data_IF_313555310351
#
_entry.id   IF_313555310351
#
_cell.length_a   1.000
_cell.length_b   1.000
_cell.length_c   1.000
_cell.angle_alpha   90.00
_cell.angle_beta   90.00
_cell.angle_gamma   90.00
#
_symmetry.space_group_name_H-M   'P 1'
#
loop_
_entity.id
_entity.type
_entity.pdbx_description
1 polymer ?
#
# COMPACT_ATOMS: atom_id res chain seq x y z
N UNK A 1 21.65 -35.71 20.11
CA UNK A 1 21.21 -36.44 18.84
C UNK A 1 20.50 -37.81 19.07
N UNK A 2 21.38 -38.29 19.35
CA UNK A 2 21.15 -40.13 19.76
C UNK A 2 19.66 -40.28 20.49
N UNK A 3 20.12 -39.84 21.74
CA UNK A 3 18.64 -39.63 22.32
C UNK A 3 17.26 -38.91 22.04
N UNK A 4 17.60 -37.67 21.18
CA UNK A 4 16.12 -37.46 20.68
C UNK A 4 15.60 -38.37 19.77
N UNK A 5 16.68 -38.58 18.70
CA UNK A 5 15.91 -39.86 17.47
C UNK A 5 15.38 -41.05 18.19
N UNK A 6 15.81 -41.47 19.65
CA UNK A 6 15.55 -42.52 20.16
C UNK A 6 14.06 -42.47 20.50
N UNK A 7 13.64 -40.92 21.78
CA UNK A 7 12.38 -40.09 21.56
C UNK A 7 11.24 -40.74 20.46
N UNK A 8 12.01 -39.66 19.44
CA UNK A 8 11.20 -39.67 18.29
C UNK A 8 10.93 -40.99 17.66
N UNK A 9 11.66 -42.28 17.56
CA UNK A 9 11.20 -43.56 16.82
C UNK A 9 10.57 -44.14 17.96
N UNK A 10 10.07 -43.94 19.77
CA UNK A 10 9.68 -44.60 20.68
C UNK A 10 8.45 -43.86 20.46
N UNK A 11 7.85 -42.53 20.41
CA UNK A 11 6.69 -41.89 19.50
C UNK A 11 5.85 -42.31 18.84
N UNK A 12 6.51 -42.70 17.59
CA UNK A 12 6.46 -43.35 16.19
C UNK A 12 5.63 -45.01 16.60
N UNK A 13 6.20 -45.17 17.37
CA UNK A 13 5.13 -46.41 17.72
C UNK A 13 4.56 -46.27 18.48
N UNK A 14 4.72 -45.56 19.23
CA UNK A 14 3.13 -45.28 19.82
C UNK A 14 2.04 -44.68 18.97
N UNK A 15 2.21 -43.97 18.22
CA UNK A 15 1.44 -43.40 17.09
C UNK A 15 0.70 -44.45 16.40
N UNK A 16 1.58 -45.50 16.10
CA UNK A 16 1.04 -46.72 15.15
C UNK A 16 0.22 -47.48 16.00
N UNK A 17 0.36 -48.00 17.07
CA UNK A 17 -0.91 -48.46 17.96
C UNK A 17 -1.85 -47.78 18.51
N UNK A 18 -1.99 -46.64 19.03
CA UNK A 18 -2.85 -45.41 19.19
C UNK A 18 -3.05 -44.18 18.71
N UNK A 19 -3.13 -44.51 17.56
CA UNK A 19 -3.26 -42.62 16.51
C UNK A 19 -3.81 -41.70 17.59
N UNK A 20 -5.14 -41.77 18.02
CA UNK A 20 -6.08 -40.89 18.26
C UNK A 20 -5.25 -40.43 19.72
N UNK A 21 -5.30 -41.64 20.80
CA UNK A 21 -4.17 -41.17 22.11
C UNK A 21 -3.32 -40.37 21.86
N UNK A 22 -2.38 -40.98 21.41
CA UNK A 22 -1.20 -40.03 20.48
C UNK A 22 -1.46 -38.81 20.06
N UNK A 23 -2.30 -38.50 19.39
CA UNK A 23 -2.26 -37.08 19.04
C UNK A 23 -3.21 -36.16 19.91
N UNK A 24 -3.96 -37.06 20.97
CA UNK A 24 -4.64 -35.72 21.69
C UNK A 24 -3.40 -36.09 22.70
N UNK A 25 -2.23 -36.56 23.35
CA UNK A 25 -1.67 -36.10 24.08
C UNK A 25 -0.71 -35.00 23.68
N UNK A 26 0.08 -35.37 22.46
CA UNK A 26 0.94 -34.13 21.99
C UNK A 26 -0.20 -33.20 22.01
N UNK A 27 -1.17 -32.99 21.31
CA UNK A 27 -2.16 -31.68 21.46
C UNK A 27 -2.29 -30.99 22.90
N UNK A 28 -2.48 -31.97 24.02
CA UNK A 28 -2.34 -31.34 25.23
C UNK A 28 -0.94 -30.86 25.69
N UNK A 29 0.39 -31.39 25.32
CA UNK A 29 1.31 -30.95 25.59
C UNK A 29 1.77 -29.67 24.54
N UNK A 30 1.33 -29.28 23.15
CA UNK A 30 1.35 -28.55 22.44
C UNK A 30 0.88 -27.64 23.17
N UNK A 31 -0.76 -27.45 23.60
CA UNK A 31 -1.47 -26.76 23.98
C UNK A 31 -2.23 -26.72 25.67
N UNK A 32 -1.12 -26.45 26.50
CA UNK A 32 -2.06 -26.99 28.06
C UNK A 32 -3.35 -26.30 28.42
N UNK A 33 -3.48 -24.93 28.32
CA UNK A 33 -4.63 -24.44 28.44
C UNK A 33 -5.69 -24.39 27.25
N UNK A 34 -5.36 -25.25 26.53
CA UNK A 34 -6.56 -25.29 25.44
C UNK A 34 -7.56 -25.90 25.70
N UNK A 35 -8.83 -25.75 25.17
CA UNK A 35 -10.35 -26.43 25.52
C UNK A 35 -10.61 -27.63 25.03
N UNK A 36 -11.41 -28.70 25.55
CA UNK A 36 -11.66 -30.28 25.07
C UNK A 36 -11.97 -29.87 23.49
N UNK A 37 -12.35 -28.82 22.92
CA UNK A 37 -12.89 -28.68 21.55
C UNK A 37 -11.10 -28.36 20.34
N UNK A 38 -10.78 -27.34 20.98
CA UNK A 38 -8.94 -27.09 20.35
C UNK A 38 -8.54 -27.95 20.70
N UNK A 39 -8.34 -29.13 21.68
CA UNK A 39 -7.54 -29.96 21.50
C UNK A 39 -7.67 -31.02 20.32
N UNK A 40 -9.20 -31.25 20.24
CA UNK A 40 -9.81 -32.30 19.06
C UNK A 40 -9.41 -31.57 17.87
N UNK A 41 -9.85 -30.28 17.92
CA UNK A 41 -9.28 -29.75 16.49
C UNK A 41 -7.98 -29.49 16.11
N UNK A 42 -6.78 -30.08 17.16
CA UNK A 42 -5.43 -29.82 17.25
C UNK A 42 -4.82 -31.22 16.64
N UNK A 43 -5.31 -32.60 17.25
CA UNK A 43 -4.83 -33.57 17.23
C UNK A 43 -5.63 -33.83 15.76
N UNK A 44 -6.98 -33.26 15.74
CA UNK A 44 -7.37 -33.45 13.91
C UNK A 44 -6.04 -33.04 12.88
N UNK A 45 -5.56 -31.86 13.30
CA UNK A 45 -4.52 -31.51 11.99
C UNK A 45 -3.33 -31.88 12.47
N UNK A 46 -2.69 -32.19 13.34
CA UNK A 46 -1.57 -33.30 13.62
C UNK A 46 -1.70 -34.59 12.67
N UNK A 47 -2.68 -35.30 12.82
CA UNK A 47 -3.66 -36.27 11.51
C UNK A 47 -2.83 -36.12 10.79
N UNK A 48 -3.52 -34.76 10.09
CA UNK A 48 -3.46 -34.69 8.69
C UNK A 48 -2.21 -34.06 8.28
N UNK A 49 -0.93 -33.35 9.19
CA UNK A 49 0.04 -32.96 9.09
C UNK A 49 1.20 -33.28 8.11
N UNK A 50 1.27 -34.63 8.91
CA UNK A 50 2.53 -35.42 8.46
C UNK A 50 1.94 -36.97 8.78
N UNK A 51 2.48 -37.95 7.78
CA UNK A 51 2.33 -39.50 8.50
C UNK A 51 3.83 -40.07 9.23
N UNK A 52 2.81 -40.73 10.46
CA UNK A 52 4.10 -41.43 11.14
C UNK A 52 5.67 -41.52 10.37
N UNK A 53 5.74 -41.72 9.53
CA UNK A 53 7.05 -42.18 8.43
C UNK A 53 7.82 -41.09 7.95
N UNK A 54 6.77 -39.68 7.78
CA UNK A 54 7.55 -38.73 7.27
C UNK A 54 7.64 -37.66 8.49
N UNK A 55 7.04 -37.76 9.57
CA UNK A 55 7.08 -36.92 10.44
C UNK A 55 8.98 -37.42 11.35
N UNK A 56 9.44 -38.62 11.26
CA UNK A 56 10.78 -39.61 11.71
C UNK A 56 11.54 -38.69 10.52
N UNK A 57 11.36 -38.54 9.53
CA UNK A 57 12.32 -37.71 8.31
C UNK A 57 12.13 -36.62 8.73
N UNK A 58 11.36 -35.88 8.79
CA UNK A 58 10.88 -34.43 9.08
C UNK A 58 11.82 -34.06 10.33
N UNK A 59 11.73 -34.67 11.09
CA UNK A 59 12.41 -34.48 12.77
C UNK A 59 13.99 -35.19 12.27
N UNK A 60 14.73 -36.07 11.91
CA UNK A 60 16.10 -36.37 11.20
C UNK A 60 16.33 -34.81 10.59
N UNK A 61 15.79 -33.86 9.74
CA UNK A 61 16.00 -32.82 8.99
C UNK A 61 16.73 -32.08 9.91
N UNK A 62 15.16 -31.81 10.77
CA UNK A 62 15.34 -30.29 11.63
C UNK A 62 16.27 -30.96 12.81
N UNK A 63 16.65 -31.73 12.99
CA UNK A 63 18.20 -31.85 13.78
C UNK A 63 19.38 -31.63 13.47
N UNK A 64 19.26 -31.26 12.11
CA UNK A 64 20.75 -31.13 11.11
C UNK A 64 20.96 -29.69 10.57
N UNK A 65 19.73 -29.39 10.23
CA UNK A 65 19.33 -27.67 10.16
C UNK A 65 20.12 -26.48 11.48
N UNK A 66 21.08 -25.80 11.04
CA UNK A 66 21.89 -24.84 11.39
C UNK A 66 21.75 -23.48 10.60
N UNK A 67 21.36 -22.43 11.00
CA UNK A 67 20.82 -21.41 10.36
C UNK A 67 21.95 -20.26 11.03
N UNK A 68 22.66 -20.84 12.42
CA UNK A 68 23.43 -19.39 13.03
C UNK A 68 23.85 -18.98 12.14
N UNK A 69 24.58 -19.21 11.23
CA UNK A 69 25.57 -18.59 9.89
C UNK A 69 25.10 -17.61 9.17
N UNK A 70 23.86 -17.29 9.08
CA UNK A 70 23.03 -16.52 8.54
C UNK A 70 22.54 -15.24 8.87
N UNK A 71 22.07 -15.65 10.54
CA UNK A 71 21.63 -14.68 11.41
C UNK A 71 22.09 -13.27 11.86
N UNK A 72 23.44 -13.53 11.26
CA UNK A 72 24.18 -11.81 11.47
C UNK A 72 23.71 -10.91 10.07
N UNK A 73 23.60 -11.47 8.82
CA UNK A 73 22.90 -11.09 8.32
C UNK A 73 21.97 -10.15 7.83
N UNK A 74 20.75 -10.55 8.64
CA UNK A 74 19.61 -10.32 8.51
C UNK A 74 19.65 -8.75 9.00
N UNK A 75 19.27 -7.69 7.78
CA UNK A 75 19.36 -6.65 8.11
C UNK A 75 18.15 -5.30 8.35
N UNK A 76 16.79 -6.82 8.13
CA UNK A 76 15.41 -6.01 8.32
C UNK A 76 15.17 -5.85 9.98
N UNK A 77 13.93 -5.29 9.94
CA UNK A 77 13.60 -5.41 11.42
C UNK A 77 13.07 -6.58 11.67
N UNK A 78 13.42 -6.87 12.80
CA UNK A 78 13.16 -8.47 13.01
C UNK A 78 12.06 -8.20 14.61
N UNK A 79 11.43 -9.10 14.64
CA UNK A 79 10.50 -9.20 16.08
C UNK A 79 10.66 -11.08 16.14
N UNK A 80 11.51 -11.68 17.56
CA UNK A 80 11.35 -12.40 17.95
C UNK A 80 10.66 -12.53 19.33
N UNK A 81 9.33 -13.54 18.91
CA UNK A 81 7.98 -13.94 20.05
C UNK A 81 8.34 -15.07 20.53
N UNK A 82 8.96 -15.16 21.83
CA UNK A 82 9.08 -16.30 22.54
C UNK A 82 7.97 -16.58 23.97
N UNK A 83 6.62 -17.95 23.68
CA UNK A 83 6.39 -18.32 24.50
C UNK A 83 7.19 -18.57 25.98
N UNK A 84 6.66 -18.04 27.25
CA UNK A 84 7.43 -18.00 28.35
C UNK A 84 7.54 -19.85 29.20
N UNK A 85 6.30 -20.27 28.74
CA UNK A 85 6.85 -21.52 28.94
C UNK A 85 6.54 -22.66 28.12
N UNK A 86 7.12 -22.37 26.76
CA UNK A 86 6.96 -23.52 25.48
C UNK A 86 8.61 -24.78 26.23
N UNK A 87 8.25 -25.73 26.18
CA UNK A 87 9.36 -26.79 26.15
C UNK A 87 9.65 -27.23 25.09
N UNK A 88 8.88 -27.25 23.73
CA UNK A 88 9.47 -27.91 22.46
C UNK A 88 10.49 -26.68 22.38
N UNK A 89 10.53 -25.52 22.66
CA UNK A 89 11.44 -24.56 21.94
C UNK A 89 11.71 -23.49 22.89
N UNK A 90 12.59 -23.93 24.14
CA UNK A 90 13.08 -23.26 25.11
C UNK A 90 13.16 -21.24 25.05
N UNK A 91 13.24 -21.10 25.83
CA UNK A 91 13.34 -19.70 26.10
C UNK A 91 14.94 -19.29 25.74
N UNK A 92 15.90 -20.38 26.07
CA UNK A 92 17.27 -19.72 25.94
C UNK A 92 17.09 -19.84 24.32
N UNK A 93 16.50 -20.77 23.64
CA UNK A 93 17.16 -20.43 22.10
C UNK A 93 16.61 -19.21 21.61
N UNK A 94 15.48 -18.92 21.90
CA UNK A 94 14.22 -17.61 21.32
C UNK A 94 15.53 -16.40 21.67
N UNK A 95 16.46 -16.27 22.75
CA UNK A 95 17.17 -15.27 23.30
C UNK A 95 18.33 -15.49 22.65
N UNK A 96 19.05 -17.00 22.16
CA UNK A 96 20.06 -16.87 21.23
C UNK A 96 19.92 -16.59 20.04
N UNK A 97 18.76 -16.75 19.46
CA UNK A 97 18.12 -16.41 18.05
C UNK A 97 18.40 -14.82 18.03
N UNK A 98 17.30 -14.10 19.19
CA UNK A 98 17.64 -12.72 18.94
C UNK A 98 18.83 -11.72 19.04
N UNK A 99 19.68 -12.51 20.13
CA UNK A 99 20.96 -12.49 19.89
C UNK A 99 22.21 -12.10 18.64
N UNK A 100 21.64 -13.01 17.78
CA UNK A 100 22.49 -13.27 16.77
C UNK A 100 21.42 -12.25 15.66
N UNK A 101 20.92 -11.99 15.63
CA UNK A 101 20.28 -10.76 14.62
C UNK A 101 20.70 -9.60 14.88
N UNK A 102 20.69 -8.74 14.25
CA UNK A 102 21.68 -7.37 14.30
C UNK A 102 20.10 -6.32 14.76
N UNK A 103 20.07 -5.74 15.87
CA UNK A 103 18.77 -4.82 15.85
C UNK A 103 17.55 -6.00 16.40
N UNK A 104 17.17 -6.56 16.49
CA UNK A 104 16.04 -7.91 16.37
C UNK A 104 15.69 -7.17 18.01
N UNK A 105 14.33 -6.91 18.15
CA UNK A 105 13.25 -6.79 19.37
C UNK A 105 12.98 -8.30 19.74
N UNK A 106 13.14 -8.63 21.37
CA UNK A 106 12.79 -9.79 21.89
C UNK A 106 11.80 -9.28 23.14
N UNK A 107 10.46 -10.44 22.54
CA UNK A 107 9.46 -10.33 23.40
C UNK A 107 9.41 -11.43 24.04
N UNK A 108 8.92 -11.93 25.07
CA UNK A 108 8.51 -12.99 25.61
C UNK A 108 6.97 -13.19 26.07
N UNK A 109 6.12 -13.69 25.63
CA UNK A 109 4.69 -13.44 25.70
C UNK A 109 4.20 -14.72 26.57
N UNK A 110 3.58 -14.15 28.04
CA UNK A 110 2.99 -15.48 29.03
C UNK A 110 2.33 -16.54 28.71
N UNK A 111 2.28 -17.13 27.50
CA UNK A 111 1.09 -18.01 26.57
C UNK A 111 2.77 -19.05 27.29
N UNK A 112 1.25 -20.36 27.60
CA UNK A 112 1.78 -21.90 27.79
C UNK A 112 1.98 -22.80 26.68
N UNK A 113 2.76 -23.32 26.32
CA UNK A 113 3.00 -24.33 25.62
C UNK A 113 3.57 -24.02 24.00
N UNK A 114 3.71 -24.52 23.39
CA UNK A 114 4.19 -24.20 21.67
C UNK A 114 3.04 -23.56 21.07
N UNK A 115 1.69 -24.33 20.95
CA UNK A 115 1.08 -23.63 20.07
C UNK A 115 -0.30 -22.79 21.05
N UNK A 116 -0.68 -21.43 20.60
CA UNK A 116 -1.36 -20.33 21.41
C UNK A 116 -2.60 -20.71 20.72
N UNK A 117 -3.66 -21.07 22.08
CA UNK A 117 -5.44 -21.03 22.17
C UNK A 117 -5.62 -19.78 21.24
N UNK A 118 -7.23 -19.96 21.28
CA UNK A 118 -7.52 -18.49 20.86
C UNK A 118 -7.93 -17.82 22.17
N UNK A 119 -8.11 -18.23 23.29
CA UNK A 119 -7.41 -16.85 24.03
C UNK A 119 -5.91 -16.26 24.42
N UNK A 120 -5.20 -17.27 24.08
CA UNK A 120 -4.15 -16.13 24.39
C UNK A 120 -3.38 -14.96 23.10
N UNK A 121 -4.85 -15.05 22.01
CA UNK A 121 -4.00 -14.22 20.72
C UNK A 121 -4.04 -13.06 21.14
N UNK A 122 -4.44 -12.09 22.40
CA UNK A 122 -4.58 -10.97 22.27
C UNK A 122 -2.75 -10.56 22.95
N UNK A 123 -2.55 -11.18 23.35
CA UNK A 123 -0.93 -11.55 24.39
C UNK A 123 0.05 -11.36 23.03
N UNK A 124 -0.20 -12.43 21.72
CA UNK A 124 0.82 -12.19 20.54
C UNK A 124 0.32 -11.45 19.89
N UNK A 125 -1.20 -10.64 19.28
CA UNK A 125 -0.97 -9.50 18.65
C UNK A 125 -0.66 -8.51 19.19
N UNK A 126 -0.78 -8.38 20.41
CA UNK A 126 -0.41 -6.85 20.40
C UNK A 126 1.11 -6.35 20.79
N UNK A 127 2.01 -7.23 20.78
CA UNK A 127 3.47 -7.35 20.27
C UNK A 127 3.80 -6.99 19.16
N UNK A 128 2.83 -8.06 18.47
CA UNK A 128 2.69 -7.71 17.21
C UNK A 128 2.71 -6.32 16.28
N UNK A 129 1.31 -5.86 17.18
CA UNK A 129 1.07 -5.14 15.99
C UNK A 129 1.70 -3.37 16.27
N UNK A 130 2.38 -3.44 18.24
CA UNK A 130 3.35 -2.39 18.17
C UNK A 130 4.69 -2.65 17.33
N UNK A 131 5.29 -3.93 17.22
CA UNK A 131 6.39 -3.96 16.40
C UNK A 131 6.49 -2.82 14.98
N UNK A 132 4.81 -3.38 14.92
CA UNK A 132 4.62 -3.24 13.14
C UNK A 132 4.45 -1.73 12.89
N UNK A 133 3.99 -1.09 13.96
CA UNK A 133 3.44 0.53 13.89
C UNK A 133 5.12 1.28 14.45
N UNK A 134 6.06 0.40 15.18
CA UNK A 134 7.21 1.47 15.18
C UNK A 134 8.22 1.18 14.54
N UNK A 135 8.39 -0.15 13.73
CA UNK A 135 9.16 -0.13 12.36
C UNK A 135 8.68 0.49 11.47
N UNK A 136 6.96 0.56 11.11
CA UNK A 136 6.96 1.81 10.19
C UNK A 136 6.81 3.11 10.58
N UNK A 137 6.98 3.71 11.59
CA UNK A 137 6.83 5.17 12.03
C UNK A 137 8.45 5.27 12.10
N UNK A 138 9.37 4.17 12.08
CA UNK A 138 11.07 4.72 12.11
C UNK A 138 11.18 4.68 10.70
N UNK A 139 10.44 3.98 9.48
CA UNK A 139 10.79 3.70 8.28
C UNK A 139 10.46 4.88 7.76
N UNK A 140 9.28 5.25 8.56
CA UNK A 140 8.71 6.28 7.44
C UNK A 140 9.49 7.82 8.16
N UNK A 141 10.13 8.21 9.13
CA UNK A 141 10.59 9.22 9.51
C UNK A 141 12.00 8.97 9.15
N UNK A 142 12.89 7.88 8.40
CA UNK A 142 14.33 7.90 8.13
C UNK A 142 13.93 8.27 6.20
N UNK A 143 12.36 8.44 5.40
CA UNK A 143 12.66 8.80 4.71
C UNK A 143 12.14 10.06 4.42
N UNK A 144 13.98 10.70 3.91
CA UNK A 144 12.77 11.92 2.92
C UNK A 144 11.69 11.66 1.89
N UNK A 145 10.59 12.29 1.56
CA UNK A 145 9.86 12.09 0.85
C UNK A 145 10.17 12.29 -0.54
N UNK A 146 9.89 11.63 -1.38
CA UNK A 146 10.26 10.97 -2.92
C UNK A 146 9.76 12.13 -3.04
N UNK A 147 10.62 12.71 -3.77
CA UNK A 147 9.88 14.45 -4.52
C UNK A 147 10.20 13.96 -6.25
N UNK A 148 9.34 14.54 -6.60
CA UNK A 148 9.44 14.56 -8.42
C UNK A 148 8.77 15.86 -8.56
N UNK A 149 9.70 16.14 -9.85
CA UNK A 149 9.42 17.61 -10.73
C UNK A 149 8.36 16.97 -11.74
N UNK A 150 6.58 17.33 -11.52
CA UNK A 150 5.39 17.15 -12.28
C UNK A 150 4.70 18.30 -12.48
N UNK A 151 4.19 17.84 -13.62
CA UNK A 151 3.07 18.71 -14.12
C UNK A 151 1.67 18.23 -13.97
N UNK A 152 0.76 19.44 -13.45
CA UNK A 152 -0.55 18.71 -12.82
C UNK A 152 -1.62 19.26 -14.02
N UNK A 153 -2.11 18.39 -14.23
CA UNK A 153 -3.55 19.14 -15.01
C UNK A 153 -4.69 18.42 -13.96
N UNK A 154 -5.40 19.84 -13.91
CA UNK A 154 -6.99 19.13 -13.57
C UNK A 154 -7.82 19.36 -14.95
N UNK A 155 -8.88 19.06 -14.77
CA UNK A 155 -10.12 18.94 -15.77
C UNK A 155 -11.62 18.95 -14.75
N UNK A 156 -11.93 19.89 -15.30
CA UNK A 156 -13.65 19.55 -14.44
C UNK A 156 -14.87 20.59 -15.34
N UNK A 157 -16.01 19.51 -15.75
CA UNK A 157 -17.17 19.76 -16.75
C UNK A 157 -18.04 21.43 -15.81
N UNK A 158 -17.58 21.96 -16.30
CA UNK A 158 -18.52 23.56 -16.49
C UNK A 158 -20.17 23.25 -16.05
N UNK A 159 -20.51 23.31 -15.01
CA UNK A 159 -22.27 23.30 -14.72
C UNK A 159 -23.06 21.49 -14.83
N UNK A 160 -21.96 21.31 -14.32
CA UNK A 160 -22.16 19.39 -13.97
C UNK A 160 -23.42 19.22 -13.73
N UNK A 161 -23.99 19.89 -12.58
CA UNK A 161 -25.19 19.82 -11.40
C UNK A 161 -25.91 20.32 -12.27
N UNK A 162 -26.19 21.40 -13.50
CA UNK A 162 -27.29 21.96 -13.82
C UNK A 162 -27.70 20.84 -14.66
N UNK A 163 -26.35 20.72 -15.67
CA UNK A 163 -26.70 19.86 -16.66
C UNK A 163 -27.39 18.42 -16.53
N UNK A 164 -26.94 17.93 -15.19
CA UNK A 164 -27.42 16.39 -14.60
C UNK A 164 -28.47 16.52 -14.23
N UNK A 165 -29.28 18.17 -14.29
CA UNK A 165 -30.13 18.22 -13.46
C UNK A 165 -31.45 18.78 -15.27
N UNK A 166 -31.34 19.16 -15.84
CA UNK A 166 -31.27 19.09 -17.69
C UNK A 166 -31.80 17.76 -18.03
N UNK A 167 -30.99 16.79 -18.01
CA UNK A 167 -30.57 15.77 -18.83
C UNK A 167 -31.37 14.69 -17.59
N UNK A 168 -31.45 14.77 -16.89
CA UNK A 168 -31.08 13.25 -16.15
C UNK A 168 -30.47 12.08 -16.04
N UNK A 169 -30.28 11.52 -14.70
CA UNK A 169 -29.61 11.03 -13.97
C UNK A 169 -29.11 9.30 -15.23
N UNK A 170 -29.88 8.77 -15.92
CA UNK A 170 -29.45 7.69 -16.93
C UNK A 170 -28.33 8.67 -18.02
N UNK A 171 -28.76 10.10 -18.56
CA UNK A 171 -28.06 10.51 -19.84
C UNK A 171 -27.08 11.59 -19.43
N UNK A 172 -26.93 11.79 -17.91
CA UNK A 172 -25.89 12.26 -17.50
C UNK A 172 -24.77 10.98 -17.57
N UNK A 173 -24.87 9.99 -16.77
CA UNK A 173 -24.25 9.00 -16.77
C UNK A 173 -23.54 8.24 -17.57
N UNK A 174 -24.36 7.93 -19.03
CA UNK A 174 -23.79 7.41 -20.44
C UNK A 174 -22.79 8.73 -20.62
N UNK A 175 -23.24 10.05 -20.47
CA UNK A 175 -22.72 11.36 -20.61
C UNK A 175 -21.18 11.03 -19.95
N UNK A 176 -21.31 11.27 -19.28
CA UNK A 176 -20.00 11.10 -18.31
C UNK A 176 -19.25 9.61 -18.66
N UNK A 177 -19.80 8.79 -19.13
CA UNK A 177 -18.64 7.35 -19.46
C UNK A 177 -18.14 7.80 -20.72
N UNK A 178 -18.71 8.65 -21.44
CA UNK A 178 -18.18 9.08 -22.88
C UNK A 178 -17.39 10.43 -22.86
N UNK A 179 -17.39 10.85 -22.07
CA UNK A 179 -16.14 12.13 -21.54
C UNK A 179 -15.05 11.20 -20.60
N UNK A 180 -14.97 10.61 -19.50
CA UNK A 180 -14.37 9.69 -19.30
C UNK A 180 -12.93 8.60 -20.02
N UNK A 181 -13.85 8.76 -21.34
CA UNK A 181 -13.44 7.38 -22.23
C UNK A 181 -12.66 8.76 -22.90
N UNK A 182 -13.03 9.39 -23.37
CA UNK A 182 -12.26 11.02 -24.29
C UNK A 182 -10.90 10.92 -23.24
N UNK A 183 -11.41 11.91 -22.28
CA UNK A 183 -10.08 12.16 -20.96
C UNK A 183 -8.98 11.25 -21.30
N UNK A 184 -9.32 9.92 -21.00
CA UNK A 184 -8.57 8.90 -20.58
C UNK A 184 -7.39 8.28 -22.37
N UNK A 185 -8.38 8.78 -23.12
CA UNK A 185 -7.87 8.43 -24.82
C UNK A 185 -7.01 9.54 -24.87
N UNK A 186 -7.08 10.86 -24.38
CA UNK A 186 -5.95 11.70 -24.37
C UNK A 186 -4.98 11.93 -23.60
N UNK A 187 -5.32 11.35 -22.28
CA UNK A 187 -4.11 10.96 -21.20
C UNK A 187 -3.39 10.05 -21.87
N UNK A 188 -3.90 8.67 -22.74
CA UNK A 188 -2.34 7.85 -23.13
C UNK A 188 -1.76 8.25 -24.28
N UNK A 189 -2.55 9.04 -25.18
CA UNK A 189 -2.06 9.40 -26.25
C UNK A 189 -0.60 10.68 -26.00
N UNK A 190 -1.07 11.40 -24.77
CA UNK A 190 -0.01 12.33 -24.34
C UNK A 190 0.80 11.64 -23.30
N UNK A 191 1.19 10.57 -23.16
CA UNK A 191 1.74 9.55 -21.77
C UNK A 191 1.39 10.29 -20.37
N UNK A 192 -0.07 10.84 -20.42
CA UNK A 192 -0.13 11.11 -19.11
C UNK A 192 -0.41 10.18 -18.05
N UNK A 193 -0.66 10.54 -16.85
CA UNK A 193 -1.01 9.37 -16.09
C UNK A 193 -2.14 10.03 -14.92
N UNK A 194 -3.07 9.04 -15.16
CA UNK A 194 -4.30 9.45 -14.52
C UNK A 194 -4.16 9.36 -12.64
N UNK A 195 -4.03 10.21 -11.85
CA UNK A 195 -3.58 9.93 -11.05
C UNK A 195 -5.18 10.10 -9.56
N UNK A 196 -5.92 10.52 -10.20
CA UNK A 196 -7.42 10.38 -9.36
C UNK A 196 -8.48 11.09 -10.07
N UNK A 197 -9.56 10.57 -10.12
CA UNK A 197 -10.88 11.11 -10.69
C UNK A 197 -12.24 10.89 -9.89
N UNK A 198 -12.39 12.00 -9.37
CA UNK A 198 -14.10 12.36 -8.53
C UNK A 198 -14.82 13.05 -9.27
N UNK A 199 -16.32 12.39 -9.34
CA UNK A 199 -17.00 12.84 -10.44
C UNK A 199 -16.42 12.96 -11.84
N UNK A 200 -16.58 14.27 -12.27
CA UNK A 200 -16.79 14.70 -13.59
C UNK A 200 -15.25 15.74 -13.56
N UNK A 201 -14.08 15.53 -12.53
CA UNK A 201 -13.05 16.24 -12.94
C UNK A 201 -11.57 14.91 -12.54
N UNK A 202 -10.93 15.51 -13.21
CA UNK A 202 -9.43 14.47 -13.08
C UNK A 202 -8.74 15.27 -12.40
N UNK A 203 -7.61 14.30 -12.03
CA UNK A 203 -6.27 14.76 -11.83
C UNK A 203 -5.51 13.77 -12.62
N UNK A 204 -4.27 14.25 -13.67
CA UNK A 204 -3.47 13.69 -14.35
C UNK A 204 -2.33 14.50 -14.52
N UNK A 205 -0.97 13.50 -14.29
CA UNK A 205 0.21 14.09 -14.38
C UNK A 205 1.34 14.08 -15.30
N UNK A 206 2.11 14.67 -15.67
CA UNK A 206 2.70 14.66 -16.91
C UNK A 206 4.59 15.16 -16.36
N UNK A 207 5.53 14.24 -17.32
CA UNK A 207 6.52 14.41 -17.30
C UNK A 207 7.39 15.51 -17.72
N UNK A 208 6.59 16.43 -18.58
CA UNK A 208 6.90 17.55 -20.14
C UNK A 208 5.47 17.98 -19.91
N UNK A 209 5.35 19.98 -19.24
CA UNK A 209 4.05 20.79 -19.27
C UNK A 209 3.94 21.49 -21.07
N UNK A 210 4.83 20.85 -22.18
CA UNK A 210 4.51 21.45 -23.33
C UNK A 210 3.59 20.02 -23.86
N UNK A 211 3.49 18.58 -23.13
CA UNK A 211 2.69 17.42 -23.14
C UNK A 211 1.14 17.57 -22.67
N UNK A 212 1.21 18.14 -21.81
CA UNK A 212 0.17 18.26 -20.73
C UNK A 212 -0.98 19.46 -21.28
N UNK A 213 0.03 20.69 -21.47
CA UNK A 213 -0.84 21.92 -22.88
C UNK A 213 -1.24 21.21 -23.76
N UNK A 214 -0.99 20.63 -24.35
CA UNK A 214 -1.45 19.92 -25.63
C UNK A 214 -2.63 19.03 -25.14
N UNK A 215 -2.64 17.88 -24.46
CA UNK A 215 -3.71 16.79 -23.96
C UNK A 215 -4.76 17.97 -23.07
N UNK A 216 -4.82 18.80 -22.31
CA UNK A 216 -5.32 19.90 -22.20
C UNK A 216 -6.41 20.16 -22.74
N UNK A 217 -5.88 21.26 -23.89
CA UNK A 217 -6.60 21.69 -25.34
C UNK A 217 -7.42 20.59 -26.15
N UNK A 218 -6.48 19.42 -26.21
CA UNK A 218 -7.69 17.93 -26.82
C UNK A 218 -8.54 17.73 -26.25
N UNK A 219 -8.78 17.97 -24.72
CA UNK A 219 -9.52 17.19 -23.95
C UNK A 219 -10.60 18.32 -24.17
N UNK A 220 -10.07 19.58 -23.72
CA UNK A 220 -11.26 20.79 -23.99
C UNK A 220 -11.87 21.23 -25.46
N UNK A 221 -11.40 20.35 -26.67
CA UNK A 221 -11.63 20.47 -28.01
C UNK A 221 -12.87 19.20 -27.97
N UNK A 222 -12.52 17.97 -27.71
CA UNK A 222 -13.24 17.16 -28.13
C UNK A 222 -14.30 16.70 -27.15
N UNK A 223 -14.41 17.38 -25.84
CA UNK A 223 -15.60 17.56 -24.98
C UNK A 223 -16.89 18.64 -26.07
N UNK A 224 -16.18 19.06 -26.58
CA UNK A 224 -17.24 19.95 -27.53
C UNK A 224 -18.29 19.41 -28.30
N UNK A 225 -17.91 18.20 -28.92
CA UNK A 225 -18.56 17.01 -29.46
C UNK A 225 -20.02 16.11 -28.90
N UNK A 226 -19.08 15.88 -27.32
CA UNK A 226 -20.39 16.15 -26.30
C UNK A 226 -21.42 16.91 -26.37
N UNK A 227 -21.25 18.02 -26.17
CA UNK A 227 -22.00 18.81 -26.12
C UNK A 227 -21.87 19.79 -24.31
N UNK A 228 -20.33 19.68 -24.41
CA UNK A 228 -19.84 19.90 -22.38
C UNK A 228 -19.06 21.12 -22.77
N UNK A 229 -18.58 21.74 -22.00
CA UNK A 229 -17.79 22.44 -21.69
C UNK A 229 -16.51 22.38 -20.70
N UNK A 230 -15.57 22.12 -20.43
CA UNK A 230 -14.61 21.66 -20.02
C UNK A 230 -13.33 22.85 -19.30
N UNK A 231 -13.18 23.23 -18.04
CA UNK A 231 -12.22 23.76 -17.53
C UNK A 231 -10.81 23.43 -17.36
N UNK A 232 -9.93 23.86 -17.59
CA UNK A 232 -8.59 23.01 -17.44
C UNK A 232 -7.78 23.82 -16.73
N UNK A 233 -6.85 23.53 -15.71
CA UNK A 233 -5.53 23.98 -14.88
C UNK A 233 -4.74 23.48 -15.03
N UNK A 234 -3.10 23.48 -14.99
CA UNK A 234 -2.22 22.88 -15.16
C UNK A 234 -1.30 23.81 -14.31
N UNK A 235 -0.02 23.37 -13.54
CA UNK A 235 0.56 23.59 -12.81
C UNK A 235 2.02 22.61 -12.82
N UNK A 236 3.50 23.26 -12.93
CA UNK A 236 4.20 22.59 -12.65
C UNK A 236 5.22 22.88 -11.13
N UNK A 237 5.54 21.71 -10.78
CA UNK A 237 6.23 22.19 -9.16
C UNK A 237 7.01 20.58 -8.91
N UNK A 238 7.51 20.77 -7.95
CA UNK A 238 8.06 19.66 -6.87
C UNK A 238 6.87 19.03 -6.39
N UNK A 239 6.75 17.67 -6.09
CA UNK A 239 5.43 16.83 -5.93
C UNK A 239 6.14 15.77 -5.02
N UNK A 240 5.09 15.57 -3.90
CA UNK A 240 5.93 14.45 -2.71
C UNK A 240 5.30 13.07 -3.96
N UNK A 241 5.89 11.93 -3.60
CA UNK A 241 5.11 10.95 -4.20
C UNK A 241 4.83 10.41 -3.06
N UNK A 242 3.58 9.86 -2.82
CA UNK A 242 3.42 8.71 -1.49
C UNK A 242 2.37 7.48 -1.93
N UNK A 243 2.35 7.05 -1.45
CA UNK A 243 1.94 5.57 -2.09
C UNK A 243 1.41 5.79 -3.30
N UNK A 244 2.30 6.03 -4.48
CA UNK A 244 2.66 6.04 -6.37
C UNK A 244 1.58 7.51 -6.59
N UNK A 245 0.55 8.09 -5.55
CA UNK A 245 0.13 9.11 -6.00
C UNK A 245 1.38 10.42 -5.63
N UNK A 246 0.68 11.55 -6.55
CA UNK A 246 1.48 12.54 -5.93
C UNK A 246 0.70 13.69 -5.58
N UNK A 247 1.26 14.63 -4.37
CA UNK A 247 0.83 15.16 -3.44
C UNK A 247 1.61 16.54 -3.46
N UNK A 248 0.64 17.42 -2.53
CA UNK A 248 1.99 18.44 -2.24
C UNK A 248 1.52 19.81 -2.57
N UNK A 249 2.24 21.15 -2.56
CA UNK A 249 1.39 22.63 -2.73
C UNK A 249 1.49 22.18 -4.52
N UNK A 250 2.29 21.99 -5.15
CA UNK A 250 1.89 21.93 -6.37
C UNK A 250 0.86 21.49 -6.96
N UNK A 251 0.23 20.40 -6.46
CA UNK A 251 -1.15 20.04 -6.52
C UNK A 251 -2.10 20.63 -6.23
N UNK A 252 -2.47 21.34 -5.28
CA UNK A 252 -2.93 22.33 -4.75
C UNK A 252 -2.85 23.49 -5.94
N UNK A 253 -2.10 24.06 -5.95
CA UNK A 253 -2.04 25.08 -6.93
C UNK A 253 -2.19 24.58 -8.51
N UNK A 254 -2.24 23.64 -8.84
CA UNK A 254 -2.76 23.40 -10.16
C UNK A 254 -4.54 23.34 -10.20
N UNK A 255 -5.22 22.58 -8.85
CA UNK A 255 -6.22 23.48 -8.54
C UNK A 255 -6.68 24.19 -8.37
N UNK A 256 -6.18 24.64 -7.22
CA UNK A 256 -6.56 26.39 -7.57
C UNK A 256 -6.24 27.16 -9.15
N UNK A 257 -5.45 27.04 -9.47
CA UNK A 257 -5.63 27.74 -11.45
C UNK A 257 -6.49 26.81 -12.36
N UNK A 258 -7.13 25.60 -11.87
CA UNK A 258 -8.37 25.17 -12.74
C UNK A 258 -9.44 25.65 -12.60
N UNK A 259 -9.41 26.30 -11.38
CA UNK A 259 -11.18 26.99 -10.67
C UNK A 259 -11.01 28.57 -11.50
N UNK A 260 -10.23 29.01 -12.09
CA UNK A 260 -9.85 30.60 -12.37
C UNK A 260 -10.05 30.28 -14.02
N UNK A 261 -9.76 29.14 -14.49
CA UNK A 261 -10.67 29.40 -15.91
C UNK A 261 -11.85 29.15 -16.17
N UNK A 262 -11.78 29.86 -17.58
CA UNK A 262 -13.78 29.86 -17.76
C UNK A 262 -14.02 28.45 -18.93
N UNK A 263 -15.50 28.42 -19.27
CA UNK A 263 -15.73 27.36 -20.08
C UNK A 263 -14.68 27.29 -21.35
N UNK A 264 -14.00 26.16 -21.86
CA UNK A 264 -13.72 25.79 -22.38
C UNK A 264 -11.94 26.69 -22.68
N UNK A 265 -11.67 26.92 -21.43
CA UNK A 265 -10.37 27.72 -21.39
C UNK A 265 -9.48 26.39 -20.51
N UNK A 266 -8.21 26.51 -21.05
CA UNK A 266 -6.63 26.39 -20.87
C UNK A 266 -6.10 27.12 -20.04
N UNK A 267 -6.42 27.25 -18.62
CA UNK A 267 -5.29 28.23 -17.80
C UNK A 267 -4.02 27.38 -17.46
N UNK A 268 -3.12 28.14 -17.06
CA UNK A 268 -1.89 28.09 -16.69
C UNK A 268 -0.89 28.81 -16.00
N UNK A 269 -0.50 28.75 -14.91
CA UNK A 269 0.40 29.09 -14.17
C UNK A 269 2.15 29.89 -15.17
N UNK A 270 2.61 30.53 -14.58
CA UNK A 270 3.30 31.33 -14.98
C UNK A 270 5.09 30.22 -15.00
N UNK A 271 4.82 29.61 -14.06
CA UNK A 271 5.76 28.09 -14.05
C UNK A 271 5.93 27.86 -15.69
N UNK A 272 4.25 27.06 -15.88
CA UNK A 272 4.30 26.07 -17.01
C UNK A 272 4.66 26.76 -18.18
N UNK A 273 3.96 28.08 -18.64
CA UNK A 273 4.70 29.05 -19.72
C UNK A 273 5.98 29.42 -19.54
N UNK A 274 6.30 29.59 -18.95
CA UNK A 274 7.99 29.92 -19.73
C UNK A 274 9.21 28.11 -19.53
N UNK A 275 8.19 27.19 -18.87
CA UNK A 275 9.00 26.00 -19.01
C UNK A 275 9.17 25.57 -20.55
N UNK A 276 7.69 26.06 -21.01
CA UNK A 276 7.51 25.42 -22.27
C UNK A 276 7.68 26.83 -23.27
N UNK A 277 8.47 27.24 -23.17
CA UNK A 277 9.37 28.64 -24.12
C UNK A 277 9.55 27.61 -25.30
N UNK A 278 9.50 28.24 -26.49
CA UNK A 278 10.10 27.53 -27.81
C UNK A 278 9.13 26.41 -28.41
N UNK A 279 8.50 25.81 -27.82
CA UNK A 279 7.29 24.59 -28.18
C UNK A 279 6.32 24.85 -29.14
N UNK A 280 6.35 26.38 -29.66
CA UNK A 280 5.52 26.67 -29.99
C UNK A 280 4.02 26.81 -29.89
N UNK A 281 3.92 26.95 -28.03
CA UNK A 281 2.34 27.05 -27.63
C UNK A 281 2.65 28.53 -27.77
N UNK A 282 1.40 29.29 -27.73
CA UNK A 282 1.25 30.43 -27.31
C UNK A 282 0.26 30.97 -26.55
N UNK A 283 0.31 32.19 -25.31
CA UNK A 283 -0.21 32.30 -24.35
C UNK A 283 -0.76 33.43 -23.95
N UNK A 284 -2.22 34.06 -23.51
CA UNK A 284 -2.64 35.31 -23.37
C UNK A 284 -2.66 35.13 -22.08
N UNK A 285 -2.10 36.52 -21.41
CA UNK A 285 -1.97 37.02 -20.25
C UNK A 285 -3.47 37.12 -19.48
N UNK A 286 -4.07 36.74 -18.67
CA UNK A 286 -5.23 36.38 -17.42
C UNK A 286 -4.86 37.57 -16.34
N UNK A 287 -3.74 37.83 -16.28
CA UNK A 287 -3.47 38.97 -15.04
C UNK A 287 -3.22 38.02 -14.00
N UNK A 288 -2.47 38.95 -12.86
CA UNK A 288 -2.37 38.28 -11.32
C UNK A 288 -3.73 37.57 -10.75
N UNK A 289 -3.86 36.74 -10.05
CA UNK A 289 -4.22 36.24 -8.71
C UNK A 289 -4.08 35.82 -7.82
N UNK A 290 -4.84 36.08 -6.74
CA UNK A 290 -4.65 35.36 -5.56
C UNK A 290 -5.11 33.95 -5.38
N UNK A 291 -4.55 32.55 -5.28
CA UNK A 291 -4.89 31.55 -5.06
C UNK A 291 -5.65 30.92 -3.66
N UNK A 292 -6.63 30.63 -3.36
CA UNK A 292 -7.04 30.50 -2.00
C UNK A 292 -6.32 29.39 -1.39
N UNK A 293 -5.26 30.24 0.02
CA UNK A 293 -4.57 28.86 0.43
C UNK A 293 -3.39 28.11 -0.44
N UNK A 294 -3.26 28.89 -1.27
CA UNK A 294 -1.50 29.39 -1.66
C UNK A 294 -0.64 30.59 -1.57
N UNK A 295 0.70 30.65 -0.78
CA UNK A 295 0.90 31.53 -0.50
C UNK A 295 1.00 32.58 -2.13
N UNK A 296 1.21 33.90 -1.64
CA UNK A 296 1.85 34.77 -2.68
C UNK A 296 0.75 35.12 -4.00
N UNK A 297 1.36 35.82 -5.04
CA UNK A 297 0.63 36.42 -6.02
C UNK A 297 0.85 35.17 -7.06
N UNK A 298 -0.11 35.12 -8.23
CA UNK A 298 0.32 33.94 -9.15
C UNK A 298 -0.55 34.35 -10.63
N UNK A 299 0.79 34.54 -11.47
CA UNK A 299 -0.17 35.41 -12.86
C UNK A 299 0.00 34.04 -13.52
N UNK A 300 -1.57 33.73 -14.42
CA UNK A 300 -1.88 33.16 -15.07
C UNK A 300 -2.00 33.13 -16.42
N UNK A 301 -1.91 32.11 -17.51
CA UNK A 301 -2.29 32.53 -18.62
C UNK A 301 -3.08 31.71 -19.19
N UNK A 302 -3.80 32.25 -20.53
CA UNK A 302 -4.70 30.76 -21.27
C UNK A 302 -3.92 30.71 -22.45
N UNK A 303 -4.11 29.27 -22.57
CA UNK A 303 -3.57 28.73 -23.89
C UNK A 303 -4.27 28.89 -24.66
N UNK A 304 -3.50 29.58 -25.59
CA UNK A 304 -4.50 29.76 -27.16
C UNK A 304 -4.28 28.22 -28.28
#
# INVERSE_FOLDING_TARGET
>A
MENALREIAEGRVTRERDPVGAELTEARDSSPNATDEELRALAHMFRYALSPGDEFIYAQMNLQVNVRHVLPAIAVPTLVLQNADDHWAPIAQGRELAGLIPGATYVEVPVRGHIPTAADMGEFLDPIESFLRESWEEQAAGREPERVLATVLFTDIVGSTAHMAEVGDRAWRELLEQHHALVRTQLTRARGQEVDTVGDGFLASFDGPARAVRCAKAIVEGVRDLGLDVRSGLHTGECELVDGKISGIAVHTGARVAKHAGPGEVLVSSTVKDLVAGSGLEFEDRGVRELKGVPGEWRLYAAL
#
